data_IF_356581337570
#
_entry.id   IF_356581337570
#
_cell.length_a   1.000
_cell.length_b   1.000
_cell.length_c   1.000
_cell.angle_alpha   90.00
_cell.angle_beta   90.00
_cell.angle_gamma   90.00
#
_symmetry.space_group_name_H-M   'P 1'
#
loop_
_entity.id
_entity.type
_entity.pdbx_description
1 polymer ?
#
# COMPACT_ATOMS: atom_id res chain seq x y z
N UNK A 1 23.02 4.62 -10.89
CA UNK A 1 22.21 3.29 -11.08
C UNK A 1 21.15 3.03 -9.91
N UNK A 2 20.11 2.67 -9.81
CA UNK A 2 19.47 1.72 -8.65
C UNK A 2 20.10 1.40 -7.64
N UNK A 3 20.84 0.50 -7.93
CA UNK A 3 22.37 -0.04 -7.43
C UNK A 3 22.84 0.61 -5.97
N UNK A 4 23.11 1.90 -6.99
CA UNK A 4 24.04 2.49 -6.33
C UNK A 4 23.22 3.36 -4.98
N UNK A 5 22.01 3.75 -5.69
CA UNK A 5 21.04 4.52 -4.53
C UNK A 5 20.53 3.72 -3.33
N UNK A 6 20.29 2.31 -3.82
CA UNK A 6 19.81 0.96 -2.61
C UNK A 6 22.26 1.05 -1.70
N UNK A 7 22.63 0.78 -2.72
CA UNK A 7 24.18 0.98 -1.86
C UNK A 7 24.28 2.41 -0.68
N UNK A 8 24.19 3.05 -1.52
CA UNK A 8 24.46 4.74 -0.75
C UNK A 8 23.93 5.13 0.78
N UNK A 9 21.96 4.36 0.37
CA UNK A 9 21.01 4.34 1.25
C UNK A 9 21.65 3.27 2.41
N UNK A 10 22.22 2.49 1.71
CA UNK A 10 22.46 1.27 2.99
C UNK A 10 23.64 1.87 3.54
N UNK A 11 24.83 2.46 3.29
CA UNK A 11 25.71 2.91 3.65
C UNK A 11 25.46 4.16 4.95
N UNK A 12 24.55 4.85 4.39
CA UNK A 12 23.72 5.91 5.16
C UNK A 12 23.15 5.21 6.72
N UNK A 13 22.61 4.33 6.60
CA UNK A 13 21.56 3.40 7.68
C UNK A 13 22.74 2.50 7.95
N UNK A 14 23.92 2.20 7.69
CA UNK A 14 24.66 1.27 8.47
C UNK A 14 25.34 2.09 9.42
N UNK A 15 26.12 3.53 8.95
CA UNK A 15 26.61 4.83 9.74
C UNK A 15 26.26 4.86 10.56
N UNK A 16 24.91 5.29 10.41
CA UNK A 16 23.38 6.00 11.84
C UNK A 16 23.32 4.48 13.18
N UNK A 17 23.14 3.35 12.28
CA UNK A 17 22.99 2.39 12.99
C UNK A 17 24.42 1.76 13.99
N UNK A 18 25.70 2.60 13.51
CA UNK A 18 26.88 2.28 14.80
C UNK A 18 27.20 3.55 15.36
N UNK A 19 26.56 4.72 14.88
CA UNK A 19 26.86 6.24 15.80
C UNK A 19 25.76 5.91 17.26
N UNK A 20 24.58 5.46 16.84
CA UNK A 20 23.25 5.17 18.01
C UNK A 20 23.69 3.75 19.09
N UNK A 21 24.05 3.10 18.49
CA UNK A 21 24.48 1.54 19.40
C UNK A 21 23.07 0.99 19.73
N UNK A 22 22.96 0.36 18.91
CA UNK A 22 21.66 -1.28 18.90
C UNK A 22 21.31 -1.33 20.48
N UNK A 23 21.64 -0.87 21.16
CA UNK A 23 21.49 -1.19 22.76
C UNK A 23 20.53 0.08 23.31
N UNK A 24 20.78 1.08 22.54
CA UNK A 24 19.77 2.22 23.10
C UNK A 24 18.44 2.78 23.09
N UNK A 25 17.80 1.98 22.07
CA UNK A 25 16.68 1.39 20.90
C UNK A 25 15.96 0.16 21.44
N UNK A 26 15.94 -0.48 22.72
CA UNK A 26 15.50 -1.61 23.25
C UNK A 26 14.67 -0.93 24.52
N UNK A 27 15.26 0.33 24.99
CA UNK A 27 14.19 1.15 26.11
C UNK A 27 13.37 1.59 25.60
N UNK A 28 12.40 1.50 24.27
CA UNK A 28 11.17 1.86 23.47
C UNK A 28 10.24 1.26 24.36
N UNK A 29 9.89 1.04 25.96
CA UNK A 29 8.80 0.70 26.15
C UNK A 29 7.55 -0.05 25.57
N UNK A 30 8.52 -1.10 24.92
CA UNK A 30 7.30 -1.97 24.34
C UNK A 30 6.85 -2.79 24.95
N UNK A 31 6.81 -2.96 26.46
CA UNK A 31 5.79 -3.72 27.26
C UNK A 31 5.82 -3.12 28.35
N UNK A 32 5.28 -2.29 29.29
CA UNK A 32 4.90 -2.02 30.24
C UNK A 32 3.46 -2.56 31.06
N UNK A 33 3.23 -3.74 31.20
CA UNK A 33 2.40 -4.41 31.99
C UNK A 33 2.71 -4.19 33.33
N UNK A 34 1.75 -3.38 34.05
CA UNK A 34 1.86 -3.35 36.12
C UNK A 34 1.07 -4.51 36.40
N UNK A 35 2.38 -5.05 36.94
CA UNK A 35 2.43 -6.60 37.53
C UNK A 35 2.68 -5.81 39.17
N UNK A 36 1.80 -6.03 39.58
CA UNK A 36 1.75 -5.71 41.38
C UNK A 36 1.31 -6.93 42.35
N UNK A 37 2.23 -7.89 42.88
CA UNK A 37 2.09 -8.84 43.66
C UNK A 37 1.62 -8.07 45.30
N UNK A 38 0.59 -9.05 45.60
CA UNK A 38 0.45 -9.23 46.98
C UNK A 38 -0.16 -10.47 47.53
N UNK A 39 0.49 -10.77 48.46
CA UNK A 39 1.06 -12.39 49.00
C UNK A 39 -0.26 -12.81 50.02
N UNK A 40 -0.67 -14.17 49.79
CA UNK A 40 -1.44 -14.66 51.19
C UNK A 40 -2.54 -14.35 51.84
N UNK A 41 -3.49 -15.03 52.09
CA UNK A 41 -4.08 -15.78 53.31
C UNK A 41 -5.44 -16.99 52.65
N UNK A 42 -5.09 -18.08 53.20
CA UNK A 42 -6.00 -19.28 52.64
C UNK A 42 -7.27 -19.06 53.48
N UNK A 43 -8.16 -19.73 52.73
CA UNK A 43 -9.41 -20.58 53.41
C UNK A 43 -10.34 -20.76 52.23
N UNK A 44 -11.13 -21.77 52.62
CA UNK A 44 -12.17 -22.69 51.57
C UNK A 44 -13.48 -22.45 52.50
N UNK A 45 -14.35 -21.62 51.44
CA UNK A 45 -15.84 -22.63 51.92
C UNK A 45 -16.86 -21.76 50.69
N UNK A 46 -17.66 -22.41 50.70
CA UNK A 46 -18.73 -22.27 49.12
C UNK A 46 -20.09 -21.15 49.53
N UNK A 47 -20.39 -20.90 48.41
CA UNK A 47 -21.99 -20.38 47.65
C UNK A 47 -22.28 -19.02 48.10
N UNK A 48 -23.15 -18.72 46.98
CA UNK A 48 -24.31 -17.78 47.09
C UNK A 48 -23.73 -16.61 46.68
N UNK A 49 -24.09 -16.13 45.27
CA UNK A 49 -24.60 -14.82 45.15
C UNK A 49 -24.30 -13.27 45.69
N UNK A 50 -24.26 -12.09 44.69
CA UNK A 50 -24.70 -11.80 43.26
C UNK A 50 -23.91 -10.73 42.73
N UNK A 51 -23.79 -10.34 41.50
CA UNK A 51 -24.15 -8.63 41.35
C UNK A 51 -22.96 -7.71 41.31
N UNK A 52 -21.78 -8.18 40.66
CA UNK A 52 -21.32 -6.91 39.70
C UNK A 52 -21.28 -7.57 38.15
N UNK A 53 -22.52 -7.02 37.27
CA UNK A 53 -22.11 -6.67 35.73
C UNK A 53 -20.99 -6.07 35.87
N UNK A 54 -19.76 -7.10 35.23
CA UNK A 54 -18.94 -5.83 34.34
C UNK A 54 -20.11 -6.83 32.70
N UNK A 55 -20.46 -5.47 31.96
CA UNK A 55 -20.78 -5.75 30.80
C UNK A 55 -19.94 -5.75 29.53
N UNK A 56 -19.72 -7.42 29.55
CA UNK A 56 -18.78 -7.78 28.19
C UNK A 56 -19.75 -7.32 26.93
N UNK A 57 -18.48 -6.86 26.51
CA UNK A 57 -19.34 -6.85 24.15
C UNK A 57 -20.25 -5.36 24.68
N UNK A 58 -19.34 -4.33 24.19
CA UNK A 58 -19.77 -2.96 23.56
C UNK A 58 -19.78 -3.58 22.15
N UNK A 59 -20.46 -4.11 21.51
CA UNK A 59 -20.55 -4.67 19.97
C UNK A 59 -20.08 -3.40 18.77
N UNK A 60 -19.58 -2.09 19.54
CA UNK A 60 -18.88 -1.21 18.45
C UNK A 60 -17.19 -1.36 18.76
N UNK A 61 -16.95 -1.83 19.42
CA UNK A 61 -15.32 -2.36 19.09
C UNK A 61 -15.00 -3.40 18.40
N UNK A 62 -15.99 -3.70 17.18
CA UNK A 62 -15.62 -4.85 16.36
C UNK A 62 -14.24 -4.34 15.20
N UNK A 63 -14.18 -2.74 14.66
CA UNK A 63 -13.64 -2.11 14.04
C UNK A 63 -12.06 -2.28 14.19
N UNK A 64 -11.68 -2.14 15.11
CA UNK A 64 -10.78 -1.64 15.97
C UNK A 64 -9.63 -2.95 16.15
N UNK A 65 -10.30 -4.05 16.54
CA UNK A 65 -9.94 -5.55 16.43
C UNK A 65 -9.90 -6.19 15.39
N UNK A 66 -10.58 -5.26 14.29
CA UNK A 66 -9.75 -5.99 12.71
C UNK A 66 -8.72 -5.69 12.25
N UNK A 67 -8.08 -6.58 11.41
CA UNK A 67 -6.81 -6.52 10.94
C UNK A 67 -6.34 -5.13 10.64
N UNK A 68 -4.96 -4.76 10.96
CA UNK A 68 -4.41 -3.14 10.66
C UNK A 68 -4.64 -3.38 9.31
N UNK A 69 -4.49 -4.32 8.44
CA UNK A 69 -4.04 -4.00 7.02
C UNK A 69 -5.11 -4.80 6.21
N UNK A 70 -5.62 -4.66 4.92
CA UNK A 70 -6.64 -4.82 3.69
C UNK A 70 -5.97 -4.85 2.46
N UNK A 71 -6.65 -5.83 1.64
CA UNK A 71 -5.77 -5.68 0.06
C UNK A 71 -7.16 -5.77 -0.71
N UNK A 72 -6.94 -3.94 -1.38
CA UNK A 72 -8.05 -3.62 -2.01
C UNK A 72 -7.94 -4.09 -3.68
N UNK A 73 -6.97 -4.84 -4.02
CA UNK A 73 -6.82 -5.26 -5.21
C UNK A 73 -6.19 -6.63 -5.24
N UNK A 74 -4.60 -6.56 -6.32
CA UNK A 74 -4.29 -7.78 -6.47
C UNK A 74 -3.64 -8.34 -4.81
N UNK A 75 -3.99 -9.75 -4.94
CA UNK A 75 -3.72 -10.60 -3.88
C UNK A 75 -2.37 -10.54 -3.78
N UNK A 76 -1.70 -10.22 -2.63
CA UNK A 76 -0.53 -10.42 -1.59
C UNK A 76 0.33 -8.78 -1.58
N UNK A 77 -0.84 -7.47 -1.57
CA UNK A 77 -0.48 -6.36 -1.68
C UNK A 77 -1.57 -5.58 -0.80
N UNK A 78 -1.00 -5.11 0.78
CA UNK A 78 -1.47 -4.63 1.96
C UNK A 78 -1.82 -3.01 1.45
N UNK A 79 -2.74 -2.30 2.44
CA UNK A 79 -3.13 -0.84 2.43
C UNK A 79 -4.04 -0.50 3.86
N UNK A 80 -3.53 0.04 4.64
CA UNK A 80 -4.19 0.32 5.51
C UNK A 80 -5.12 0.58 5.84
N UNK A 81 -5.88 -0.47 6.71
CA UNK A 81 -7.51 -0.42 7.23
C UNK A 81 -7.60 1.19 8.35
N UNK A 82 -8.18 1.92 8.68
CA UNK A 82 -8.18 3.17 9.33
C UNK A 82 -9.01 2.27 10.88
N UNK A 83 -10.36 1.52 10.63
CA UNK A 83 -10.79 1.45 11.87
C UNK A 83 -11.62 2.48 12.07
N UNK A 84 -11.76 2.80 13.31
CA UNK A 84 -11.73 4.10 14.06
C UNK A 84 -11.02 5.27 13.99
N UNK A 85 -9.36 4.70 13.95
CA UNK A 85 -8.57 5.58 14.07
C UNK A 85 -8.08 6.10 15.73
N UNK A 86 -8.59 5.17 16.47
CA UNK A 86 -7.71 5.29 17.73
C UNK A 86 -7.23 5.48 18.29
N UNK A 87 -6.75 5.95 18.97
CA UNK A 87 -5.25 6.53 20.13
C UNK A 87 -4.31 5.13 19.65
N UNK A 88 -4.70 3.77 20.34
CA UNK A 88 -4.62 2.80 20.52
C UNK A 88 -4.46 1.78 18.87
N UNK A 89 -4.90 2.21 18.28
CA UNK A 89 -4.87 1.64 16.92
C UNK A 89 -3.64 2.77 15.75
N UNK A 90 -3.59 3.81 16.34
CA UNK A 90 -2.95 4.68 15.32
C UNK A 90 -1.44 4.35 15.69
N UNK A 91 -1.10 3.92 17.32
CA UNK A 91 0.35 3.53 17.88
C UNK A 91 0.77 2.00 17.21
N UNK A 92 -0.50 1.35 16.95
CA UNK A 92 -0.07 -0.03 16.47
C UNK A 92 0.05 0.42 14.72
N UNK A 93 0.04 1.28 14.03
CA UNK A 93 0.27 2.00 12.97
C UNK A 93 1.93 2.37 12.98
N UNK A 94 2.27 3.40 13.97
CA UNK A 94 3.55 3.90 13.93
C UNK A 94 4.52 3.21 14.79
N UNK A 95 4.15 1.58 15.27
CA UNK A 95 4.96 0.57 15.46
C UNK A 95 5.28 -0.51 14.21
N UNK A 96 4.46 -0.32 13.32
CA UNK A 96 4.73 -1.06 12.18
C UNK A 96 5.63 -0.05 11.28
N UNK A 97 5.83 1.22 11.55
CA UNK A 97 6.61 2.29 11.03
C UNK A 97 8.05 1.98 11.31
N UNK A 98 7.94 1.46 12.58
CA UNK A 98 9.08 1.54 13.28
C UNK A 98 9.77 0.13 13.14
N UNK A 99 8.95 -0.78 13.20
CA UNK A 99 9.74 -1.90 12.82
C UNK A 99 10.24 -2.47 11.75
N UNK A 100 9.55 -1.27 10.24
CA UNK A 100 10.31 -1.20 8.92
C UNK A 100 11.02 -0.44 8.70
N UNK A 101 11.50 0.83 10.03
CA UNK A 101 12.71 0.97 10.10
C UNK A 101 13.71 0.30 10.70
N UNK A 102 13.75 -0.77 11.72
CA UNK A 102 14.45 -1.55 11.81
C UNK A 102 14.84 -2.48 11.01
N UNK A 103 14.03 -3.49 10.31
CA UNK A 103 14.27 -3.93 9.38
C UNK A 103 15.47 -3.32 8.20
N UNK A 104 14.75 -2.19 7.67
CA UNK A 104 15.85 -1.42 6.90
C UNK A 104 17.24 -1.19 7.70
N UNK A 105 17.44 -0.92 8.87
CA UNK A 105 18.75 -0.82 9.86
C UNK A 105 19.77 -1.85 9.55
N UNK A 106 18.52 -3.08 9.89
CA UNK A 106 19.16 -4.71 9.95
C UNK A 106 19.61 -5.26 9.18
N UNK A 107 18.87 -4.53 7.66
CA UNK A 107 19.08 -5.46 6.30
C UNK A 107 18.44 -6.87 6.75
N UNK A 108 17.05 -6.86 7.44
CA UNK A 108 16.07 -7.62 7.22
C UNK A 108 15.13 -7.44 6.67
N UNK A 109 14.64 -8.88 6.25
CA UNK A 109 13.65 -8.63 5.52
C UNK A 109 12.07 -8.52 6.02
N UNK A 110 11.07 -7.61 5.84
CA UNK A 110 9.76 -7.88 6.36
C UNK A 110 9.01 -8.40 5.44
N UNK A 111 7.71 -9.25 6.51
CA UNK A 111 6.74 -10.82 5.46
C UNK A 111 5.61 -9.69 5.12
N UNK A 112 6.05 -8.29 4.93
CA UNK A 112 4.77 -7.60 5.00
C UNK A 112 4.91 -6.46 2.99
N UNK A 113 4.13 -6.77 1.95
CA UNK A 113 4.32 -6.75 1.05
C UNK A 113 3.64 -5.01 0.95
N UNK A 114 3.84 -3.92 0.79
CA UNK A 114 2.91 -2.58 0.65
C UNK A 114 2.90 -2.29 -0.19
N UNK A 115 1.29 -2.25 -0.24
CA UNK A 115 0.87 -1.46 -1.86
C UNK A 115 1.44 0.46 -2.19
N UNK A 116 1.96 0.20 -3.50
CA UNK A 116 2.88 1.42 -3.63
C UNK A 116 2.52 2.75 -3.21
N UNK A 117 0.90 3.11 -3.57
CA UNK A 117 0.65 4.91 -2.59
C UNK A 117 1.08 4.42 -1.06
N UNK A 118 1.16 3.76 -0.45
CA UNK A 118 1.65 3.37 0.65
C UNK A 118 2.98 3.89 1.08
N UNK A 119 3.73 3.40 0.17
CA UNK A 119 5.69 3.20 0.28
C UNK A 119 5.73 4.74 0.15
N UNK A 120 4.93 5.71 -1.27
CA UNK A 120 5.01 6.60 -1.52
C UNK A 120 4.96 8.15 -0.22
N UNK A 121 3.66 7.32 0.57
CA UNK A 121 3.16 8.34 1.40
C UNK A 121 4.77 8.09 2.79
N UNK A 122 5.31 7.07 3.11
CA UNK A 122 6.32 6.44 3.84
C UNK A 122 7.75 7.49 2.94
N UNK A 123 7.69 7.56 2.37
CA UNK A 123 8.94 8.19 1.29
C UNK A 123 8.61 9.49 1.45
N UNK A 124 7.49 10.14 1.65
CA UNK A 124 7.09 11.61 0.98
C UNK A 124 7.14 11.91 0.14
N UNK A 125 6.94 11.33 -0.82
CA UNK A 125 6.58 11.42 -2.30
C UNK A 125 5.32 12.00 -2.68
N UNK A 126 4.76 12.38 -3.69
CA UNK A 126 3.77 12.61 -4.05
C UNK A 126 2.97 11.35 -4.62
N UNK A 127 1.98 11.14 -4.32
CA UNK A 127 0.77 10.48 -4.78
C UNK A 127 0.09 10.94 -6.56
N UNK A 128 0.04 9.89 -7.68
CA UNK A 128 -0.63 10.58 -8.57
C UNK A 128 -1.74 9.49 -8.85
N UNK A 129 -2.90 9.63 -9.77
CA UNK A 129 -4.21 8.95 -9.72
C UNK A 129 -3.15 7.39 -10.53
N UNK A 130 -2.20 7.58 -11.51
CA UNK A 130 -1.33 6.57 -12.12
C UNK A 130 -1.38 5.38 -10.80
N UNK A 131 -0.79 5.66 -9.50
CA UNK A 131 -0.66 4.72 -8.84
C UNK A 131 -1.77 3.96 -8.15
N UNK A 132 -3.19 4.12 -8.73
CA UNK A 132 -4.32 3.57 -8.59
C UNK A 132 -3.92 2.40 -9.16
N UNK A 133 -3.82 2.16 -10.36
CA UNK A 133 -3.30 0.75 -10.96
C UNK A 133 -2.95 0.06 -10.08
N UNK A 134 -1.89 0.17 -8.95
CA UNK A 134 -0.88 -0.61 -8.28
C UNK A 134 -2.32 -1.01 -6.93
N UNK A 135 -2.91 -0.03 -6.79
CA UNK A 135 -4.29 -0.62 -6.02
C UNK A 135 -5.28 -1.19 -6.37
N UNK A 136 -5.90 -0.17 -6.94
CA UNK A 136 -7.52 -1.67 -7.92
C UNK A 136 -6.64 -1.44 -9.24
N UNK A 137 -6.60 -2.49 -10.04
CA UNK A 137 -6.30 -1.99 -11.52
C UNK A 137 -7.52 -2.30 -12.36
N UNK A 138 -8.78 -2.95 -11.53
CA UNK A 138 -9.72 -3.03 -12.42
C UNK A 138 -10.70 -1.67 -12.64
N UNK A 139 -10.85 -0.88 -11.05
CA UNK A 139 -11.29 0.30 -11.33
C UNK A 139 -10.03 1.57 -11.53
N UNK A 140 -9.30 1.53 -11.90
CA UNK A 140 -8.16 1.82 -12.63
C UNK A 140 -8.68 1.98 -14.18
N UNK A 141 -8.95 0.75 -15.05
CA UNK A 141 -8.83 0.59 -16.21
C UNK A 141 -10.75 0.98 -16.37
N UNK A 142 -11.25 1.03 -15.28
CA UNK A 142 -12.71 1.79 -15.50
C UNK A 142 -12.76 3.13 -16.03
N UNK A 143 -12.31 3.81 -14.76
CA UNK A 143 -11.85 5.25 -14.63
C UNK A 143 -11.01 5.69 -16.12
N UNK A 144 -10.76 4.98 -16.69
CA UNK A 144 -8.87 5.41 -17.62
C UNK A 144 -10.57 5.18 -19.00
N UNK A 145 -11.21 4.09 -19.07
CA UNK A 145 -12.14 3.99 -20.32
C UNK A 145 -13.26 4.91 -19.83
N UNK A 146 -13.63 5.87 -18.49
CA UNK A 146 -14.51 7.02 -18.19
C UNK A 146 -13.96 8.01 -19.08
N UNK A 147 -12.24 8.51 -19.06
CA UNK A 147 -11.53 9.43 -19.53
C UNK A 147 -11.64 9.34 -21.20
N UNK A 148 -11.64 7.86 -21.91
CA UNK A 148 -11.29 7.92 -23.51
C UNK A 148 -12.82 8.32 -23.81
N UNK A 149 -13.78 7.93 -22.76
CA UNK A 149 -15.80 8.03 -23.30
C UNK A 149 -15.62 9.72 -23.41
N UNK A 150 -15.26 10.34 -22.65
CA UNK A 150 -15.33 11.70 -22.63
C UNK A 150 -15.10 12.91 -23.94
N UNK A 151 -13.81 11.87 -24.47
CA UNK A 151 -13.25 12.53 -25.71
C UNK A 151 -13.97 12.24 -27.17
N UNK A 152 -15.12 11.39 -27.27
CA UNK A 152 -15.99 10.66 -28.28
C UNK A 152 -17.02 11.87 -28.68
N UNK A 153 -17.49 11.83 -29.50
CA UNK A 153 -18.91 12.53 -30.17
C UNK A 153 -19.99 12.32 -29.33
N UNK A 154 -20.32 11.19 -28.90
CA UNK A 154 -21.35 10.97 -27.64
C UNK A 154 -21.04 10.89 -26.46
N UNK A 155 -20.02 11.34 -25.60
CA UNK A 155 -19.82 11.63 -24.90
C UNK A 155 -20.88 12.38 -24.14
N UNK A 156 -21.27 13.08 -24.27
CA UNK A 156 -22.39 13.91 -23.53
C UNK A 156 -23.83 12.84 -23.05
N UNK A 157 -24.06 11.45 -23.74
CA UNK A 157 -25.02 10.78 -24.13
C UNK A 157 -24.96 9.79 -22.92
N UNK A 158 -23.43 9.04 -23.37
CA UNK A 158 -23.00 8.32 -22.23
C UNK A 158 -22.87 8.75 -21.15
N UNK A 159 -22.14 10.11 -20.70
CA UNK A 159 -22.11 10.33 -19.05
C UNK A 159 -23.84 10.92 -18.67
N UNK A 160 -24.63 11.21 -19.35
CA UNK A 160 -25.92 11.09 -18.79
C UNK A 160 -26.43 10.11 -18.53
N UNK A 161 -26.45 8.94 -19.18
CA UNK A 161 -26.81 7.41 -19.15
C UNK A 161 -26.11 6.72 -17.73
N UNK A 162 -24.85 7.38 -17.28
CA UNK A 162 -24.32 6.68 -15.90
C UNK A 162 -24.72 7.09 -14.83
N UNK A 163 -25.46 8.27 -14.84
CA UNK A 163 -25.98 8.65 -13.84
C UNK A 163 -25.12 9.01 -12.20
N UNK A 164 -23.53 9.74 -12.62
CA UNK A 164 -22.33 9.32 -11.24
C UNK A 164 -22.23 10.70 -10.86
N UNK A 165 -22.01 10.60 -10.08
CA UNK A 165 -22.04 12.43 -9.01
C UNK A 165 -20.78 12.46 -8.37
N UNK A 166 -20.15 13.43 -7.82
CA UNK A 166 -19.02 13.72 -7.10
C UNK A 166 -18.83 12.67 -5.77
N UNK A 167 -20.07 11.70 -5.71
CA UNK A 167 -19.85 10.94 -4.58
C UNK A 167 -19.32 9.33 -4.83
N UNK A 168 -18.74 8.99 -3.96
CA UNK A 168 -18.56 7.12 -4.23
C UNK A 168 -18.87 6.26 -2.61
N UNK A 169 -19.39 5.23 -3.19
CA UNK A 169 -19.65 4.34 -1.97
C UNK A 169 -18.24 3.70 -1.71
N UNK A 170 -17.86 3.50 0.02
CA UNK A 170 -16.88 2.99 0.79
C UNK A 170 -17.35 1.61 0.66
N UNK A 171 -16.01 0.40 0.40
CA UNK A 171 -16.01 -1.01 1.48
C UNK A 171 -16.03 -1.06 3.19
N UNK A 172 -16.28 -1.69 3.24
CA UNK A 172 -16.36 -1.94 4.90
C UNK A 172 -14.49 -1.57 5.09
N UNK A 173 -13.48 -2.25 5.10
CA UNK A 173 -12.61 -1.86 5.12
C UNK A 173 -12.24 -0.66 5.15
N UNK A 174 -12.74 0.37 4.23
CA UNK A 174 -12.22 1.79 4.08
C UNK A 174 -13.51 2.77 5.20
N UNK A 175 -14.37 1.81 5.68
CA UNK A 175 -15.26 3.05 6.50
C UNK A 175 -16.81 3.01 6.63
N UNK A 176 -17.33 1.64 5.18
CA UNK A 176 -18.37 1.82 4.81
C UNK A 176 -19.38 3.01 4.42
N UNK A 177 -20.39 2.90 3.55
CA UNK A 177 -21.23 4.24 3.40
C UNK A 177 -20.67 5.12 2.56
N UNK A 178 -21.61 5.89 1.95
CA UNK A 178 -21.24 6.76 1.60
C UNK A 178 -20.58 8.30 1.37
N UNK A 179 -19.61 8.27 0.57
CA UNK A 179 -18.85 9.99 0.84
C UNK A 179 -18.87 10.79 -0.32
N UNK A 180 -19.05 12.33 0.15
CA UNK A 180 -18.62 12.95 -1.18
C UNK A 180 -17.07 13.43 -1.61
N UNK A 181 -16.42 13.60 -2.89
CA UNK A 181 -15.26 13.91 -2.83
C UNK A 181 -14.82 15.65 -3.28
N UNK A 182 -15.84 16.08 -2.83
CA UNK A 182 -16.00 17.65 -2.78
C UNK A 182 -17.29 18.47 -2.20
N UNK A 183 -17.48 19.39 -1.82
CA UNK A 183 -18.78 19.92 -0.95
C UNK A 183 -19.75 19.95 -1.43
N UNK A 184 -20.90 19.27 -1.76
CA UNK A 184 -21.74 19.10 -2.23
C UNK A 184 -21.83 18.10 -3.36
N UNK A 185 -20.68 17.38 -3.64
CA UNK A 185 -20.55 16.48 -4.70
C UNK A 185 -21.39 15.36 -4.86
N UNK A 186 -22.54 15.09 -4.03
CA UNK A 186 -23.86 14.48 -4.33
C UNK A 186 -24.57 14.96 -5.42
N UNK A 187 -24.92 16.14 -5.72
CA UNK A 187 -25.31 17.42 -6.62
C UNK A 187 -24.90 17.90 -7.62
N UNK A 188 -23.54 16.99 -7.72
CA UNK A 188 -22.67 17.42 -8.94
C UNK A 188 -22.45 16.24 -10.07
N UNK A 189 -23.18 16.61 -10.91
CA UNK A 189 -22.72 15.48 -11.98
C UNK A 189 -21.38 15.29 -12.95
N UNK A 190 -20.89 14.02 -12.54
CA UNK A 190 -20.11 13.86 -13.70
C UNK A 190 -20.39 13.94 -15.31
N UNK A 191 -19.28 14.96 -15.70
CA UNK A 191 -19.34 14.95 -16.85
C UNK A 191 -18.54 15.37 -17.91
N UNK A 192 -18.16 15.31 -19.40
CA UNK A 192 -17.46 15.04 -20.09
C UNK A 192 -15.56 15.92 -19.75
N UNK A 193 -16.31 17.20 -19.12
CA UNK A 193 -15.53 18.48 -19.03
C UNK A 193 -14.94 18.30 -17.30
N UNK A 194 -15.66 17.62 -16.83
CA UNK A 194 -15.32 17.78 -14.86
C UNK A 194 -14.71 16.03 -14.88
N UNK A 195 -14.79 15.02 -15.94
CA UNK A 195 -14.44 13.73 -15.57
C UNK A 195 -12.70 13.56 -15.00
N UNK A 196 -12.12 14.21 -15.44
CA UNK A 196 -10.31 14.60 -14.76
C UNK A 196 -10.06 14.78 -13.52
N UNK A 197 -11.12 15.62 -13.07
CA UNK A 197 -11.17 15.69 -11.41
C UNK A 197 -11.88 15.10 -10.54
N UNK A 198 -12.76 14.79 -11.42
CA UNK A 198 -13.53 13.25 -10.38
C UNK A 198 -12.75 12.05 -10.74
N UNK A 199 -11.96 11.68 -11.88
CA UNK A 199 -10.86 10.87 -11.41
C UNK A 199 -10.06 10.52 -10.58
N UNK A 200 -9.24 11.80 -10.44
CA UNK A 200 -8.33 12.63 -9.21
C UNK A 200 -8.74 12.18 -8.12
N UNK A 201 -10.00 12.99 -7.89
CA UNK A 201 -10.32 12.50 -6.54
C UNK A 201 -10.85 11.30 -6.10
N UNK A 202 -11.45 10.32 -6.93
CA UNK A 202 -12.00 9.34 -6.64
C UNK A 202 -10.14 8.14 -5.72
N UNK A 203 -8.77 8.32 -7.00
CA UNK A 203 -8.11 8.11 -6.93
C UNK A 203 -7.48 8.76 -5.18
N UNK A 204 -7.33 9.79 -5.40
CA UNK A 204 -7.15 10.25 -4.00
C UNK A 204 -7.23 10.55 -3.14
N UNK A 205 -9.17 9.98 -2.93
CA UNK A 205 -10.06 9.49 -1.64
C UNK A 205 -9.52 8.20 -0.98
N UNK A 206 -9.31 7.72 -2.37
CA UNK A 206 -9.40 5.86 -2.02
C UNK A 206 -7.91 5.37 -1.78
N UNK A 207 -6.88 5.99 -1.67
CA UNK A 207 -5.59 6.01 -1.31
C UNK A 207 -4.92 6.67 -0.12
N UNK A 208 -5.71 7.78 0.10
CA UNK A 208 -4.93 9.00 0.93
C UNK A 208 -5.77 9.20 1.69
N UNK A 209 -7.03 9.54 1.64
CA UNK A 209 -7.74 10.19 2.48
C UNK A 209 -8.34 9.26 3.48
N UNK A 210 -9.05 7.69 2.85
CA UNK A 210 -9.13 7.12 3.75
C UNK A 210 -8.41 6.87 4.76
N UNK A 211 -7.02 6.62 4.49
CA UNK A 211 -5.99 6.43 5.61
C UNK A 211 -5.10 7.05 5.96
N UNK A 212 -5.17 8.49 5.52
CA UNK A 212 -4.84 9.77 6.05
C UNK A 212 -3.89 9.58 7.39
N UNK A 213 -4.75 9.33 8.81
CA UNK A 213 -4.08 9.02 9.85
C UNK A 213 -3.00 7.87 10.18
N UNK A 214 -3.50 6.62 10.04
CA UNK A 214 -2.76 5.51 9.48
C UNK A 214 -1.55 6.00 8.87
N UNK A 215 -1.46 6.16 7.85
CA UNK A 215 -0.25 6.50 6.51
C UNK A 215 0.35 7.25 7.38
N UNK A 216 0.15 8.54 7.94
CA UNK A 216 0.81 9.68 8.94
C UNK A 216 1.68 8.92 10.48
N UNK A 217 0.80 7.85 10.35
CA UNK A 217 1.33 7.23 12.11
C UNK A 217 2.26 6.56 11.76
N UNK A 218 2.24 5.43 10.65
CA UNK A 218 3.61 4.69 9.65
C UNK A 218 4.69 5.44 9.37
N UNK A 219 3.91 6.64 8.83
CA UNK A 219 5.53 7.42 8.49
C UNK A 219 6.17 7.89 9.41
N UNK A 220 5.69 8.59 10.91
CA UNK A 220 6.41 8.93 11.99
C UNK A 220 6.92 7.50 12.46
N UNK A 221 6.59 6.33 13.07
CA UNK A 221 7.21 5.38 13.13
C UNK A 221 8.27 5.11 12.29
N UNK A 222 8.17 5.17 11.29
CA UNK A 222 9.35 4.83 10.41
C UNK A 222 10.61 6.05 10.73
N UNK A 223 10.36 7.21 10.64
CA UNK A 223 11.23 8.03 11.07
C UNK A 223 11.83 8.61 12.58
N UNK A 224 10.87 7.92 13.30
CA UNK A 224 11.27 7.33 14.22
C UNK A 224 13.05 6.70 14.79
N UNK A 225 13.22 5.68 13.65
CA UNK A 225 14.02 5.16 13.97
C UNK A 225 14.96 5.37 12.87
N UNK A 226 14.79 6.14 11.46
CA UNK A 226 15.79 6.20 10.01
C UNK A 226 15.38 8.13 10.34
N UNK A 227 17.17 8.31 10.32
CA UNK A 227 17.16 9.92 9.80
C UNK A 227 16.38 9.97 8.44
N UNK A 228 15.69 11.45 8.28
CA UNK A 228 14.56 11.45 7.37
C UNK A 228 15.11 12.05 6.05
N UNK A 229 16.76 12.11 6.05
CA UNK A 229 17.55 12.06 4.61
C UNK A 229 17.91 10.69 4.39
N UNK A 230 18.01 9.08 5.13
CA UNK A 230 18.03 7.77 4.81
C UNK A 230 16.91 7.69 3.88
N UNK A 231 16.09 8.38 2.99
CA UNK A 231 14.89 8.07 2.59
C UNK A 231 14.68 9.03 1.09
N UNK A 232 15.51 10.52 0.76
CA UNK A 232 15.66 10.95 0.14
C UNK A 232 15.82 11.14 -1.14
N UNK A 233 16.39 9.80 -1.34
CA UNK A 233 16.72 9.41 -3.06
C UNK A 233 16.14 7.82 -3.67
N UNK A 234 15.57 7.44 -2.15
CA UNK A 234 14.31 5.91 -2.95
C UNK A 234 13.24 6.75 -3.79
N UNK A 235 13.24 5.55 -4.69
CA UNK A 235 11.87 5.48 -5.04
C UNK A 235 10.99 3.96 -4.46
N UNK A 236 9.58 4.45 -4.55
CA UNK A 236 8.50 3.02 -3.74
C UNK A 236 9.26 1.80 -4.18
N UNK A 237 10.12 1.39 -5.71
CA UNK A 237 10.29 0.43 -5.38
C UNK A 237 11.91 0.13 -5.42
N UNK A 238 12.69 0.78 -4.92
CA UNK A 238 13.83 0.66 -4.11
C UNK A 238 13.41 0.39 -2.72
N UNK A 239 12.38 1.27 -2.11
CA UNK A 239 12.09 1.04 -0.72
C UNK A 239 11.63 -0.50 -0.44
N UNK A 240 10.41 -0.70 -1.63
CA UNK A 240 10.23 -2.43 -1.61
C UNK A 240 11.21 -3.60 -1.55
N UNK A 241 12.09 -3.40 -2.43
CA UNK A 241 13.31 -3.90 -2.84
C UNK A 241 14.13 -4.18 -1.56
N UNK A 242 14.40 -3.08 -0.78
CA UNK A 242 14.84 -2.73 0.54
C UNK A 242 14.19 -4.08 1.71
N UNK A 243 13.00 -3.66 1.82
CA UNK A 243 11.74 -4.42 2.78
C UNK A 243 11.81 -5.46 2.43
N UNK A 244 11.31 -6.11 1.02
CA UNK A 244 10.88 -7.40 0.58
C UNK A 244 11.88 -8.52 0.17
N UNK A 245 13.13 -7.72 -0.17
CA UNK A 245 14.32 -8.18 -1.29
C UNK A 245 13.92 -8.65 -2.21
N UNK A 246 14.66 -9.32 -3.53
CA UNK A 246 14.58 -9.50 -4.44
C UNK A 246 13.72 -10.67 -5.02
N UNK A 247 12.37 -11.00 -5.16
CA UNK A 247 12.11 -12.29 -5.22
C UNK A 247 12.94 -13.09 -6.82
N UNK A 248 12.71 -14.41 -6.50
CA UNK A 248 12.95 -14.93 -7.78
C UNK A 248 12.13 -14.86 -8.99
N UNK A 249 12.74 -14.24 -10.18
CA UNK A 249 12.62 -14.01 -11.14
C UNK A 249 12.52 -15.18 -11.68
N UNK A 250 11.22 -16.16 -11.83
CA UNK A 250 11.37 -17.60 -12.82
C UNK A 250 10.77 -16.94 -14.05
N UNK A 251 11.74 -16.87 -15.39
CA UNK A 251 11.31 -16.76 -16.52
C UNK A 251 10.43 -17.56 -17.18
N UNK A 252 10.20 -18.43 -16.67
CA UNK A 252 9.01 -19.95 -17.26
C UNK A 252 7.53 -19.12 -17.07
N UNK A 253 7.47 -18.53 -15.28
CA UNK A 253 6.17 -17.75 -15.21
C UNK A 253 6.30 -16.26 -15.97
N UNK A 254 6.89 -15.70 -15.90
CA UNK A 254 7.26 -14.43 -16.86
C UNK A 254 6.17 -14.67 -18.61
N UNK A 255 6.90 -15.95 -18.65
CA UNK A 255 6.34 -16.44 -20.55
C UNK A 255 4.88 -16.56 -20.26
N UNK A 256 4.36 -16.82 -19.17
CA UNK A 256 2.98 -17.63 -18.91
C UNK A 256 1.91 -16.55 -18.90
N UNK A 257 2.69 -15.05 -18.25
CA UNK A 257 1.77 -14.15 -17.89
C UNK A 257 1.84 -13.18 -18.94
N UNK A 258 2.44 -13.28 -20.18
CA UNK A 258 2.86 -12.14 -20.91
C UNK A 258 2.17 -12.54 -22.68
N UNK A 259 1.17 -11.49 -22.62
CA UNK A 259 0.67 -11.69 -23.98
C UNK A 259 1.08 -10.36 -24.71
N UNK A 260 1.41 -10.66 -25.91
CA UNK A 260 2.06 -9.53 -27.34
C UNK A 260 0.53 -9.33 -27.93
N UNK A 261 0.53 -7.55 -27.65
CA UNK A 261 -0.29 -7.31 -28.60
C UNK A 261 0.29 -7.03 -30.16
N UNK A 262 -0.22 -7.35 -30.85
CA UNK A 262 0.26 -7.19 -32.08
C UNK A 262 -0.39 -5.56 -32.93
N UNK A 263 0.63 -4.90 -32.79
CA UNK A 263 -0.45 -2.97 -33.37
C UNK A 263 0.49 -2.77 -34.86
N UNK A 264 1.25 -3.70 -34.96
CA UNK A 264 2.35 -3.63 -36.21
C UNK A 264 1.54 -4.02 -37.22
N UNK A 265 0.33 -5.19 -37.34
CA UNK A 265 -0.01 -5.35 -38.67
C UNK A 265 0.52 -6.44 -39.41
N UNK A 266 1.67 -6.60 -38.66
CA UNK A 266 3.06 -8.16 -39.57
C UNK A 266 2.70 -9.09 -39.31
N UNK A 267 3.40 -10.22 -40.58
CA UNK A 267 3.17 -11.28 -40.71
C UNK A 267 3.07 -12.35 -39.24
N UNK A 268 1.82 -13.30 -39.00
CA UNK A 268 2.12 -14.01 -37.58
C UNK A 268 3.53 -14.72 -37.70
N UNK A 269 3.81 -15.35 -38.56
CA UNK A 269 5.51 -15.69 -38.47
C UNK A 269 6.62 -14.63 -37.94
N UNK A 270 6.23 -13.71 -37.91
CA UNK A 270 7.68 -12.62 -37.94
C UNK A 270 7.49 -12.43 -35.97
N UNK A 271 6.28 -12.75 -36.12
CA UNK A 271 5.67 -11.80 -34.49
C UNK A 271 6.11 -13.51 -34.05
N UNK A 272 5.78 -14.54 -34.21
CA UNK A 272 6.27 -15.77 -33.59
C UNK A 272 8.12 -15.80 -33.30
N UNK A 273 8.74 -15.47 -34.30
CA UNK A 273 9.93 -15.24 -34.84
C UNK A 273 10.33 -14.44 -33.27
N UNK A 274 9.98 -12.95 -33.23
CA UNK A 274 9.81 -11.90 -32.16
C UNK A 274 9.92 -12.62 -30.88
N UNK A 275 8.76 -13.26 -30.48
CA UNK A 275 8.60 -13.83 -29.46
C UNK A 275 9.66 -14.58 -29.22
N UNK A 276 10.03 -16.09 -30.25
CA UNK A 276 11.23 -16.79 -29.59
C UNK A 276 12.52 -16.04 -29.35
N UNK A 277 12.82 -14.81 -30.38
CA UNK A 277 14.38 -14.35 -29.99
C UNK A 277 14.15 -13.58 -28.34
N UNK A 278 13.33 -12.64 -28.32
CA UNK A 278 12.77 -12.21 -26.99
C UNK A 278 12.85 -12.95 -25.69
N UNK A 279 12.43 -14.18 -25.88
CA UNK A 279 12.48 -15.01 -24.73
C UNK A 279 13.69 -15.52 -24.64
N UNK A 280 14.38 -15.84 -25.79
CA UNK A 280 15.83 -16.73 -25.80
C UNK A 280 17.19 -15.78 -25.12
N UNK A 281 16.97 -14.34 -25.34
CA UNK A 281 17.87 -13.25 -24.61
C UNK A 281 17.12 -13.41 -23.07
N UNK A 282 15.94 -12.93 -22.69
CA UNK A 282 15.63 -13.16 -21.51
C UNK A 282 16.08 -14.69 -20.70
N UNK A 283 16.07 -15.44 -20.98
CA UNK A 283 16.85 -16.51 -20.90
C UNK A 283 18.06 -16.61 -20.02
N UNK A 284 18.90 -16.13 -21.04
CA UNK A 284 20.28 -15.83 -20.80
C UNK A 284 20.83 -14.30 -20.09
N UNK A 285 19.76 -13.67 -19.76
CA UNK A 285 19.99 -12.28 -18.74
C UNK A 285 20.19 -13.38 -17.15
N UNK A 286 21.17 -12.44 -16.87
CA UNK A 286 21.56 -12.95 -15.48
C UNK A 286 20.29 -12.61 -14.31
N UNK A 287 20.33 -12.93 -13.26
CA UNK A 287 19.19 -12.73 -12.47
C UNK A 287 18.83 -11.22 -12.25
N UNK A 288 20.30 -10.08 -12.34
CA UNK A 288 19.63 -9.04 -11.94
C UNK A 288 19.04 -8.24 -13.22
N UNK A 289 19.60 -8.29 -14.41
CA UNK A 289 18.98 -8.29 -15.80
C UNK A 289 17.64 -8.49 -15.88
N UNK A 290 17.31 -9.53 -15.75
CA UNK A 290 15.84 -10.30 -15.76
C UNK A 290 14.96 -9.43 -14.62
N UNK A 291 15.66 -9.29 -13.03
CA UNK A 291 15.00 -8.18 -12.22
C UNK A 291 14.48 -6.61 -13.05
N UNK A 292 15.84 -6.51 -13.94
CA UNK A 292 15.71 -4.51 -14.21
C UNK A 292 14.76 -5.06 -15.32
N UNK A 293 14.52 -5.79 -16.17
CA UNK A 293 13.46 -5.84 -17.82
C UNK A 293 12.18 -6.04 -17.13
N UNK A 294 12.14 -6.80 -15.69
CA UNK A 294 10.57 -6.68 -15.16
C UNK A 294 10.66 -5.00 -14.81
N UNK A 295 11.37 -4.54 -13.93
CA UNK A 295 11.78 -3.29 -13.67
C UNK A 295 11.12 -2.03 -14.41
N UNK A 296 11.83 -2.58 -15.59
CA UNK A 296 11.67 -1.39 -16.55
C UNK A 296 10.71 -1.35 -17.51
N UNK A 297 10.10 -2.46 -17.68
CA UNK A 297 8.74 -2.65 -18.62
C UNK A 297 7.67 -2.12 -17.89
N UNK A 298 7.16 -1.19 -19.05
CA UNK A 298 5.55 -0.16 -18.44
C UNK A 298 4.59 -1.30 -18.49
N UNK A 299 4.93 -2.91 -18.41
CA UNK A 299 3.12 -3.70 -18.29
C UNK A 299 2.67 -2.58 -16.83
N UNK A 300 1.77 -1.84 -17.43
CA UNK A 300 0.41 -1.52 -17.91
C UNK A 300 0.49 0.02 -18.86
N UNK A 301 1.09 0.31 -19.26
CA UNK A 301 0.64 1.66 -20.04
C UNK A 301 0.35 1.05 -21.77
N UNK A 302 -1.18 0.58 -21.89
CA UNK A 302 -1.44 0.94 -22.56
C UNK A 302 -2.85 0.28 -22.34
#
# INVERSE_FOLDING_TARGET
SLRARVEEAMELLITHGRENGADSILDLGLLDTPEKAQQENRKRHGSTRSVVDMELDDPEDGDDNAPLFYQPGKRGFYSPRPGKNTEARLNCFRNIGRILGLCLLQNELCPITLNRHVIKVLLGRKVNWHDFAFFDPVMYESLRQLIRHSQTEEAEAVFAAMDLAFAIDLCKEEGSGQVELLVGGVNMPVTPLNVYEYVRRYAEHRMLVVAEQPLHAMRKGLLDVLPKNALEDLTAEDFRLLVNGCGEVNVQMLISFTSFNDESGENAEKLLQFKRWFWSIVEKMSMTERQDLVKTSPFSST
#
